data_IF_782760345513
#
_entry.id   IF_782760345513
#
_cell.length_a   1.000
_cell.length_b   1.000
_cell.length_c   1.000
_cell.angle_alpha   90.00
_cell.angle_beta   90.00
_cell.angle_gamma   90.00
#
_symmetry.space_group_name_H-M   'P 1'
#
loop_
_entity.id
_entity.type
_entity.pdbx_description
1 polymer ?
#
# COMPACT_ATOMS: atom_id res chain seq x y z
N UNK A 1 -28.94 16.87 -1.76
CA UNK A 1 -28.77 15.81 -1.92
C UNK A 1 -29.28 14.64 -0.32
N UNK A 2 -29.62 13.53 -0.13
CA UNK A 2 -29.68 12.91 1.25
C UNK A 2 -28.52 12.32 1.25
N UNK A 3 -28.38 11.47 2.97
CA UNK A 3 -27.28 11.68 3.37
C UNK A 3 -26.60 10.16 2.85
N UNK A 4 -27.30 9.05 2.00
CA UNK A 4 -27.08 8.34 1.11
C UNK A 4 -26.58 8.57 0.19
N UNK A 5 -27.03 10.11 -0.64
CA UNK A 5 -26.79 10.33 -1.84
C UNK A 5 -24.93 10.83 -1.54
N UNK A 6 -24.55 11.71 -0.39
CA UNK A 6 -23.15 12.21 -0.13
C UNK A 6 -22.74 10.68 -0.08
N UNK A 7 -22.77 10.29 0.89
CA UNK A 7 -22.20 8.71 1.45
C UNK A 7 -21.42 8.29 -0.17
N UNK A 8 -22.69 7.84 -0.86
CA UNK A 8 -22.15 7.18 -2.48
C UNK A 8 -21.22 7.96 -3.20
N UNK A 9 -21.18 9.31 -3.26
CA UNK A 9 -20.73 9.95 -3.59
C UNK A 9 -19.35 10.72 -3.22
N UNK A 10 -18.86 10.94 -1.65
CA UNK A 10 -17.95 10.78 -1.27
C UNK A 10 -16.48 9.34 -1.59
N UNK A 11 -17.51 8.18 -1.59
CA UNK A 11 -17.32 6.64 -1.56
C UNK A 11 -16.25 6.57 -3.32
N UNK A 12 -17.25 7.07 -4.45
CA UNK A 12 -17.06 7.34 -5.39
C UNK A 12 -15.86 7.81 -5.92
N UNK A 13 -15.64 8.85 -5.21
CA UNK A 13 -14.73 10.11 -5.11
C UNK A 13 -13.51 9.26 -4.54
N UNK A 14 -13.29 8.61 -3.35
CA UNK A 14 -12.28 8.22 -3.13
C UNK A 14 -11.74 6.86 -4.16
N UNK A 15 -12.46 5.75 -4.46
CA UNK A 15 -12.12 4.92 -5.69
C UNK A 15 -11.83 4.97 -6.67
N UNK A 16 -12.05 6.95 -6.77
CA UNK A 16 -11.26 6.93 -8.25
C UNK A 16 -10.52 8.00 -8.01
N UNK A 17 -9.66 8.03 -6.50
CA UNK A 17 -8.61 9.12 -6.57
C UNK A 17 -8.80 10.59 -6.37
N UNK A 18 -9.93 11.09 -6.22
CA UNK A 18 -10.63 12.60 -6.46
C UNK A 18 -10.20 13.16 -4.84
N UNK A 19 -9.26 13.30 -4.46
CA UNK A 19 -9.09 13.89 -3.04
C UNK A 19 -9.66 15.34 -2.81
N UNK A 20 -10.18 16.52 -3.49
CA UNK A 20 -10.92 17.17 -3.85
C UNK A 20 -12.45 17.07 -3.44
N UNK A 21 -12.92 16.09 -4.18
CA UNK A 21 -14.27 15.80 -3.98
C UNK A 21 -14.85 14.90 -2.85
N UNK A 22 -13.86 14.13 -2.53
CA UNK A 22 -13.79 13.78 -1.07
C UNK A 22 -13.90 14.22 0.17
N UNK A 23 -13.18 15.74 0.03
CA UNK A 23 -13.15 16.40 0.91
C UNK A 23 -14.62 17.51 1.12
N UNK A 24 -15.12 17.96 0.00
CA UNK A 24 -16.16 18.52 -0.68
C UNK A 24 -17.49 17.62 -0.48
N UNK A 25 -17.51 16.50 -0.54
CA UNK A 25 -18.58 15.31 0.14
C UNK A 25 -18.68 15.15 1.56
N UNK A 26 -17.58 14.68 2.37
CA UNK A 26 -17.46 14.78 3.53
C UNK A 26 -17.48 16.03 4.30
N UNK A 27 -17.86 17.02 4.06
CA UNK A 27 -17.81 18.48 4.43
C UNK A 27 -19.61 18.45 4.83
N UNK A 28 -20.38 18.25 3.79
CA UNK A 28 -21.94 18.34 3.40
C UNK A 28 -22.27 16.97 4.23
N UNK A 29 -21.81 15.47 4.25
CA UNK A 29 -22.01 14.40 4.70
C UNK A 29 -21.83 14.71 6.36
N UNK A 30 -20.81 14.84 7.34
CA UNK A 30 -20.90 14.70 8.60
C UNK A 30 -21.29 15.51 9.14
N UNK A 31 -21.85 16.63 8.99
CA UNK A 31 -22.80 17.56 10.00
C UNK A 31 -23.99 16.63 10.15
N UNK A 32 -24.56 16.12 9.36
CA UNK A 32 -25.98 15.27 9.06
C UNK A 32 -25.69 14.11 9.92
N UNK A 33 -24.79 13.46 9.72
CA UNK A 33 -23.78 12.07 9.95
C UNK A 33 -24.11 12.24 11.77
N UNK A 34 -22.84 13.27 12.16
CA UNK A 34 -23.01 13.28 13.70
C UNK A 34 -24.16 13.96 14.47
N UNK A 35 -25.17 14.07 13.81
CA UNK A 35 -26.54 14.80 14.86
C UNK A 35 -27.21 13.34 14.87
N UNK A 36 -27.19 12.29 13.97
CA UNK A 36 -27.60 10.78 14.21
C UNK A 36 -26.98 9.75 14.99
N UNK A 37 -25.78 9.89 14.41
CA UNK A 37 -24.67 8.49 14.94
C UNK A 37 -23.46 9.05 16.11
N UNK A 38 -23.55 10.61 16.43
CA UNK A 38 -22.71 11.08 17.20
C UNK A 38 -20.79 10.58 16.76
N UNK A 39 -20.42 9.79 17.96
CA UNK A 39 -18.58 9.48 17.74
C UNK A 39 -18.86 8.44 16.73
N UNK A 40 -19.66 7.66 16.19
CA UNK A 40 -19.41 6.72 15.16
C UNK A 40 -18.92 7.40 13.59
N UNK A 41 -19.12 9.05 13.72
CA UNK A 41 -18.96 9.77 12.56
C UNK A 41 -17.15 9.97 12.91
N UNK A 42 -16.69 9.25 13.57
CA UNK A 42 -15.27 9.56 13.99
C UNK A 42 -14.06 9.22 12.91
N UNK A 43 -15.00 7.91 12.23
CA UNK A 43 -14.16 7.32 10.92
C UNK A 43 -14.74 8.24 9.51
N UNK A 44 -14.83 9.14 9.60
CA UNK A 44 -15.42 10.03 8.44
C UNK A 44 -14.81 11.27 8.68
N UNK A 45 -14.22 11.62 9.58
CA UNK A 45 -13.37 13.13 10.21
C UNK A 45 -12.43 12.31 9.67
N UNK A 46 -11.84 11.57 9.88
CA UNK A 46 -10.44 10.98 9.78
C UNK A 46 -10.18 10.57 8.57
N UNK A 47 -11.06 10.27 7.47
CA UNK A 47 -11.34 10.42 5.99
C UNK A 47 -11.33 11.58 5.28
N UNK A 48 -11.68 12.82 6.29
CA UNK A 48 -11.47 14.15 5.94
C UNK A 48 -10.50 14.65 6.17
N UNK A 49 -9.95 14.46 7.22
CA UNK A 49 -8.34 14.69 7.48
C UNK A 49 -7.37 14.44 6.80
N UNK A 50 -7.51 13.21 6.07
CA UNK A 50 -6.35 12.89 5.42
C UNK A 50 -6.69 13.21 4.28
N UNK A 51 -7.75 13.75 3.49
CA UNK A 51 -7.97 14.57 2.52
C UNK A 51 -7.68 15.94 2.44
N UNK A 52 -7.47 16.55 4.07
CA UNK A 52 -6.78 18.01 3.49
C UNK A 52 -5.49 18.05 3.93
N UNK A 53 -4.83 16.77 4.27
CA UNK A 53 -3.51 16.49 4.50
C UNK A 53 -2.82 16.12 3.13
N UNK A 54 -3.66 15.69 1.77
CA UNK A 54 -3.34 15.02 1.03
C UNK A 54 -3.28 16.26 -0.08
N UNK A 55 -4.24 17.17 0.30
CA UNK A 55 -4.59 18.60 -0.11
C UNK A 55 -3.03 19.64 -0.33
N UNK A 56 -3.05 19.42 0.84
CA UNK A 56 -2.14 20.33 1.51
C UNK A 56 -2.62 21.65 2.28
N UNK A 57 -4.07 21.33 2.97
CA UNK A 57 -4.96 21.94 3.25
C UNK A 57 -4.65 22.00 4.94
N UNK A 58 -3.68 22.27 5.49
CA UNK A 58 -2.84 22.47 6.44
C UNK A 58 -3.94 22.63 8.11
N UNK A 59 -4.40 24.14 7.60
CA UNK A 59 -5.26 24.95 8.74
C UNK A 59 -6.49 24.10 8.29
N UNK A 60 -7.06 23.61 7.31
CA UNK A 60 -8.80 22.84 7.82
C UNK A 60 -8.57 20.84 8.39
N UNK A 61 -7.28 20.60 7.83
CA UNK A 61 -6.34 20.00 8.81
C UNK A 61 -6.72 19.64 10.51
N UNK A 62 -6.02 20.76 10.96
CA UNK A 62 -6.24 21.05 12.21
C UNK A 62 -7.18 21.26 12.73
N UNK A 63 -8.12 22.28 12.05
CA UNK A 63 -9.50 21.97 12.56
C UNK A 63 -10.62 20.98 12.52
N UNK A 64 -10.32 20.07 11.49
CA UNK A 64 -10.35 18.64 11.99
C UNK A 64 -10.12 17.49 13.01
N UNK A 65 -8.78 17.83 13.25
CA UNK A 65 -7.95 17.20 14.01
C UNK A 65 -8.49 17.77 15.58
N UNK A 66 -9.26 18.96 15.96
CA UNK A 66 -9.26 18.99 17.23
C UNK A 66 -10.84 19.29 17.17
N UNK A 67 -11.74 18.95 16.02
CA UNK A 67 -12.82 18.31 16.17
C UNK A 67 -13.23 17.19 16.78
N UNK A 68 -12.29 16.32 16.16
CA UNK A 68 -12.52 14.98 16.27
C UNK A 68 -12.08 14.73 17.66
N UNK A 69 -10.76 15.28 18.16
CA UNK A 69 -10.38 15.22 19.63
C UNK A 69 -11.66 15.77 20.52
N UNK A 70 -12.44 16.61 19.94
CA UNK A 70 -13.16 16.94 21.26
C UNK A 70 -14.19 15.73 21.40
N UNK A 71 -14.76 15.20 20.01
CA UNK A 71 -15.24 14.33 19.79
C UNK A 71 -15.38 13.04 20.89
N UNK A 72 -13.89 12.80 20.69
CA UNK A 72 -13.02 11.64 21.51
C UNK A 72 -13.20 12.00 22.76
N UNK A 73 -13.07 12.75 23.46
CA UNK A 73 -12.90 13.12 24.49
C UNK A 73 -14.54 13.19 24.95
N UNK A 74 -15.46 13.99 24.56
CA UNK A 74 -16.49 13.93 25.03
C UNK A 74 -17.46 12.45 25.16
N UNK A 75 -16.67 11.16 24.25
CA UNK A 75 -17.02 9.78 24.27
C UNK A 75 -16.72 9.42 25.33
N UNK A 76 -15.11 9.32 25.80
CA UNK A 76 -15.00 8.71 26.95
C UNK A 76 -15.40 8.88 28.40
N UNK A 77 -16.07 10.21 28.38
CA UNK A 77 -16.74 10.17 29.56
C UNK A 77 -18.54 9.73 29.93
N UNK A 78 -18.55 9.06 28.76
CA UNK A 78 -19.74 8.84 28.62
C UNK A 78 -19.57 6.93 28.66
N UNK A 79 -18.36 6.55 27.85
CA UNK A 79 -18.46 4.74 27.85
C UNK A 79 -17.64 4.72 29.18
N UNK A 80 -17.96 3.60 30.03
CA UNK A 80 -17.27 3.09 31.06
C UNK A 80 -17.13 1.50 30.92
N UNK A 81 -17.40 0.88 30.01
CA UNK A 81 -17.49 -0.71 29.66
C UNK A 81 -17.78 -0.61 28.20
N UNK A 82 -16.63 -1.55 27.45
CA UNK A 82 -17.16 -2.00 25.95
C UNK A 82 -16.27 -3.55 25.93
N UNK A 83 -16.86 -4.30 25.27
CA UNK A 83 -16.63 -5.20 24.71
C UNK A 83 -15.38 -5.46 23.96
N UNK A 84 -14.50 -6.61 23.43
CA UNK A 84 -13.42 -6.61 22.56
C UNK A 84 -13.34 -5.87 21.54
N UNK A 85 -14.83 -5.63 20.68
CA UNK A 85 -15.06 -4.58 19.48
C UNK A 85 -14.80 -3.13 19.73
N UNK A 86 -14.77 -2.80 20.91
CA UNK A 86 -14.80 -1.36 20.94
C UNK A 86 -13.20 -0.96 21.87
N UNK A 87 -12.62 -1.69 22.61
CA UNK A 87 -11.11 -1.40 22.77
C UNK A 87 -10.45 -1.68 21.29
N UNK A 88 -10.59 -2.17 20.35
CA UNK A 88 -10.18 -2.19 19.15
C UNK A 88 -10.47 -1.13 18.53
N UNK A 89 -11.73 -0.67 18.33
CA UNK A 89 -12.13 0.72 17.78
C UNK A 89 -11.53 1.62 18.24
N UNK A 90 -11.16 1.54 19.58
CA UNK A 90 -10.69 2.67 20.66
C UNK A 90 -9.36 2.98 20.47
N UNK A 91 -8.59 2.01 20.58
CA UNK A 91 -7.24 1.64 20.09
C UNK A 91 -6.33 2.08 19.03
N UNK A 92 -8.17 1.86 17.37
CA UNK A 92 -7.64 2.32 16.57
C UNK A 92 -7.60 3.95 15.78
N UNK A 93 -8.88 4.41 16.89
CA UNK A 93 -9.06 5.84 16.92
C UNK A 93 -7.82 6.78 17.93
N UNK A 94 -6.98 6.13 18.75
CA UNK A 94 -5.86 6.85 19.78
C UNK A 94 -4.77 7.10 18.94
N UNK A 95 -4.46 5.58 18.39
CA UNK A 95 -3.55 5.78 16.89
C UNK A 95 -3.63 7.11 16.02
N UNK A 96 -5.04 6.78 15.41
CA UNK A 96 -5.13 7.89 14.39
C UNK A 96 -5.43 9.24 15.09
N UNK A 97 -5.45 9.69 15.99
CA UNK A 97 -5.11 10.93 16.51
C UNK A 97 -3.86 11.25 16.62
N UNK A 98 -3.20 10.00 17.67
CA UNK A 98 -1.75 10.38 17.65
C UNK A 98 -1.25 10.82 16.38
N UNK A 99 -1.53 9.82 14.95
CA UNK A 99 -0.94 10.53 13.71
C UNK A 99 -1.36 11.50 13.77
N UNK A 100 -2.63 12.17 13.71
CA UNK A 100 -3.21 13.42 13.13
C UNK A 100 -2.72 14.94 13.93
N UNK A 101 -2.42 14.38 15.25
CA UNK A 101 -1.28 15.31 15.70
C UNK A 101 -0.05 15.98 15.63
N UNK A 102 0.31 14.59 15.40
CA UNK A 102 2.03 14.53 14.74
C UNK A 102 1.49 15.50 13.18
N UNK A 103 0.50 14.82 12.47
CA UNK A 103 0.47 15.36 11.00
C UNK A 103 0.39 16.75 10.84
N UNK A 104 -0.30 17.44 11.30
CA UNK A 104 -0.70 18.74 11.49
C UNK A 104 0.37 19.49 11.95
N UNK A 105 1.64 19.31 12.71
CA UNK A 105 2.78 19.96 13.04
C UNK A 105 3.87 20.20 11.73
N UNK A 106 3.64 18.68 10.59
CA UNK A 106 4.71 19.27 9.40
C UNK A 106 4.28 19.73 8.89
N UNK A 107 5.20 20.12 7.75
CA UNK A 107 5.32 21.38 6.79
C UNK A 107 4.44 21.05 5.68
N UNK A 108 3.53 21.38 5.02
CA UNK A 108 3.15 20.98 3.55
C UNK A 108 4.03 19.80 2.87
N UNK A 109 3.74 18.98 2.21
CA UNK A 109 4.08 18.00 1.04
C UNK A 109 4.06 19.28 0.15
N UNK A 110 5.18 19.36 -0.90
CA UNK A 110 5.33 20.04 -2.02
C UNK A 110 6.16 19.37 -3.26
N UNK A 111 5.74 19.33 -4.21
CA UNK A 111 5.65 18.77 -5.70
C UNK A 111 6.37 19.99 -6.54
N UNK A 112 7.32 19.74 -7.31
CA UNK A 112 7.85 20.53 -8.47
C UNK A 112 8.08 19.70 -9.72
N UNK A 113 7.75 19.52 -10.38
CA UNK A 113 8.28 19.29 -11.74
C UNK A 113 8.78 19.92 -12.43
N UNK A 114 9.18 19.43 -13.55
CA UNK A 114 10.01 20.16 -14.58
C UNK A 114 9.45 19.96 -15.73
N UNK A 115 8.82 20.50 -16.86
CA UNK A 115 8.58 20.47 -17.93
C UNK A 115 8.72 19.19 -18.95
N UNK A 116 10.03 18.98 -19.20
CA UNK A 116 11.25 18.48 -19.49
C UNK A 116 11.00 16.63 -18.91
N UNK A 117 10.67 16.11 -19.79
CA UNK A 117 10.33 14.74 -19.53
C UNK A 117 11.43 13.84 -19.33
N UNK A 118 11.74 12.75 -17.98
CA UNK A 118 13.18 12.33 -18.19
C UNK A 118 12.77 11.21 -17.46
N UNK A 119 13.49 10.29 -18.05
CA UNK A 119 13.42 8.75 -18.01
C UNK A 119 14.44 8.35 -16.66
N UNK A 120 14.32 7.51 -16.12
CA UNK A 120 14.75 6.89 -14.64
C UNK A 120 15.03 5.11 -15.04
N UNK A 121 16.04 4.86 -15.40
CA UNK A 121 16.73 3.64 -15.68
C UNK A 121 15.82 2.50 -14.23
N UNK A 122 15.62 1.43 -15.04
CA UNK A 122 14.80 0.53 -13.83
C UNK A 122 16.34 -0.62 -13.53
N UNK A 123 16.10 -1.07 -12.38
CA UNK A 123 16.57 -2.65 -12.45
C UNK A 123 16.38 -3.59 -12.88
N UNK A 124 17.28 -4.62 -13.68
CA UNK A 124 16.55 -5.77 -14.14
C UNK A 124 15.90 -6.37 -12.98
N UNK A 125 14.95 -6.86 -12.79
CA UNK A 125 14.30 -8.24 -11.88
C UNK A 125 12.54 -7.97 -11.69
N UNK A 126 12.46 -8.16 -10.38
CA UNK A 126 10.90 -8.55 -10.40
C UNK A 126 10.15 -7.68 -9.86
N UNK A 127 11.14 -6.52 -9.46
CA UNK A 127 10.04 -5.31 -8.65
C UNK A 127 10.61 -4.09 -9.27
N UNK A 128 9.79 -3.21 -9.36
CA UNK A 128 10.40 -1.56 -9.83
C UNK A 128 11.43 -0.72 -8.88
N UNK A 129 12.73 -1.58 -8.84
CA UNK A 129 13.44 -0.68 -8.29
C UNK A 129 14.63 0.28 -9.48
N UNK A 130 14.60 1.37 -8.80
CA UNK A 130 15.42 2.50 -9.59
C UNK A 130 16.16 3.13 -8.51
N UNK A 131 16.88 4.02 -9.50
CA UNK A 131 17.53 5.20 -8.27
C UNK A 131 17.06 6.32 -8.18
N UNK A 132 16.69 6.99 -6.93
CA UNK A 132 16.46 8.50 -6.20
C UNK A 132 17.12 8.74 -5.56
N UNK A 133 17.23 10.45 -5.81
CA UNK A 133 17.99 11.24 -4.84
C UNK A 133 17.24 11.51 -3.80
N UNK A 134 18.01 11.54 -2.45
CA UNK A 134 17.05 11.55 -0.68
C UNK A 134 18.06 12.82 -0.39
N UNK A 135 17.73 13.86 -0.68
CA UNK A 135 18.45 14.97 0.28
C UNK A 135 19.63 15.08 -0.44
N UNK A 136 19.76 15.25 -2.05
CA UNK A 136 20.87 14.80 -2.57
C UNK A 136 21.67 13.32 -2.91
N UNK A 137 21.64 13.07 -2.21
CA UNK A 137 21.97 11.64 -1.65
C UNK A 137 21.76 10.72 -3.05
N UNK A 138 21.98 9.78 -3.49
CA UNK A 138 21.66 8.89 -4.41
C UNK A 138 21.23 7.33 -3.98
N UNK A 139 20.03 6.86 -3.68
CA UNK A 139 20.00 5.58 -3.17
C UNK A 139 19.19 5.07 -4.06
N UNK A 140 18.69 3.30 -4.29
CA UNK A 140 18.00 2.42 -4.45
C UNK A 140 16.56 2.83 -3.77
N UNK A 141 15.78 2.75 -4.63
CA UNK A 141 14.39 2.88 -4.30
C UNK A 141 13.49 1.87 -5.11
N UNK A 142 12.55 1.72 -4.95
CA UNK A 142 11.66 0.65 -5.16
C UNK A 142 10.17 1.64 -4.92
N UNK A 143 9.18 1.43 -6.10
CA UNK A 143 7.66 1.74 -5.88
C UNK A 143 7.23 0.05 -4.99
N UNK A 144 6.46 0.59 -4.01
CA UNK A 144 5.37 -0.45 -3.54
C UNK A 144 4.18 0.03 -3.28
N UNK A 145 3.42 -0.44 -4.40
CA UNK A 145 1.40 0.14 -3.94
C UNK A 145 1.16 -0.48 -2.64
N UNK A 146 1.86 -1.59 -2.09
CA UNK A 146 1.55 -2.08 -0.90
C UNK A 146 1.84 -1.55 -0.27
N UNK A 147 2.81 -0.59 0.25
CA UNK A 147 3.35 0.27 1.47
C UNK A 147 2.15 1.56 1.53
N UNK A 148 1.44 1.54 2.65
CA UNK A 148 0.50 2.75 3.01
C UNK A 148 1.19 4.38 3.16
N UNK A 149 1.93 4.50 4.11
CA UNK A 149 3.31 5.43 4.50
C UNK A 149 3.94 5.87 2.60
N UNK A 150 3.95 7.05 2.75
CA UNK A 150 4.72 7.89 2.04
C UNK A 150 6.14 7.10 1.57
N UNK A 151 6.90 6.98 2.63
CA UNK A 151 8.12 6.36 2.54
C UNK A 151 8.78 5.64 3.68
N UNK A 152 9.32 4.52 3.42
CA UNK A 152 9.40 3.99 4.52
C UNK A 152 11.26 2.94 4.37
N UNK A 153 11.86 3.35 5.49
CA UNK A 153 13.23 3.14 5.01
C UNK A 153 13.83 2.84 6.17
N UNK A 154 15.18 2.11 6.06
CA UNK A 154 15.91 1.21 7.12
C UNK A 154 16.77 2.65 7.99
N UNK A 155 17.34 2.17 9.43
CA UNK A 155 17.92 3.71 9.85
C UNK A 155 19.14 3.41 9.15
N UNK A 156 19.76 2.78 8.93
CA UNK A 156 20.90 2.76 7.87
C UNK A 156 21.28 3.53 6.77
N UNK A 157 19.83 3.52 5.99
CA UNK A 157 19.85 4.34 5.30
C UNK A 157 19.45 5.40 5.27
N UNK A 158 18.54 6.24 6.46
CA UNK A 158 18.35 6.99 6.60
C UNK A 158 19.46 7.96 7.33
N UNK A 159 20.45 7.23 7.85
CA UNK A 159 21.30 7.63 8.67
C UNK A 159 22.55 8.25 7.31
N UNK A 160 22.54 7.54 6.04
CA UNK A 160 23.41 7.28 4.93
C UNK A 160 22.80 8.53 4.22
N UNK A 161 21.72 9.14 4.48
CA UNK A 161 21.19 10.16 3.66
C UNK A 161 20.88 11.52 4.87
N UNK A 162 21.05 11.36 5.70
CA UNK A 162 21.10 12.49 6.92
C UNK A 162 19.64 12.95 7.03
N UNK A 163 18.74 12.00 7.17
CA UNK A 163 17.49 11.92 7.66
C UNK A 163 17.55 12.45 9.28
N UNK A 164 16.93 13.29 9.65
CA UNK A 164 16.69 13.66 11.21
C UNK A 164 15.79 12.20 11.60
N UNK A 165 16.05 12.33 12.83
CA UNK A 165 14.58 11.13 13.34
C UNK A 165 15.09 11.26 14.76
N UNK A 166 14.12 10.72 15.60
CA UNK A 166 14.59 10.68 17.20
C UNK A 166 14.73 9.43 17.58
N UNK A 167 15.29 9.34 18.42
CA UNK A 167 16.08 7.44 18.94
C UNK A 167 15.21 6.51 18.83
N UNK A 168 15.60 5.37 18.08
CA UNK A 168 14.96 4.23 18.26
C UNK A 168 15.15 3.84 19.16
N UNK A 169 14.22 3.69 20.26
CA UNK A 169 14.31 2.24 21.08
C UNK A 169 14.53 0.98 20.87
N UNK A 170 15.25 0.28 20.83
CA UNK A 170 15.37 -1.12 20.71
C UNK A 170 15.20 -2.05 21.55
N UNK A 171 15.40 -1.31 22.98
CA UNK A 171 14.51 -2.19 23.98
C UNK A 171 12.91 -2.31 23.95
N UNK A 172 12.36 -1.37 23.26
CA UNK A 172 10.74 -1.47 23.31
C UNK A 172 9.87 -2.32 22.26
N UNK A 173 11.53 -3.56 21.79
CA UNK A 173 10.78 -4.50 21.16
C UNK A 173 9.16 -5.57 22.33
N UNK A 174 8.27 -5.06 21.43
CA UNK A 174 6.95 -5.39 21.77
C UNK A 174 6.89 -7.13 21.70
N UNK A 175 6.61 -7.64 22.41
CA UNK A 175 6.24 -9.10 21.83
C UNK A 175 5.22 -9.29 20.74
N UNK A 176 4.24 -8.32 20.72
CA UNK A 176 3.49 -8.12 19.47
C UNK A 176 3.82 -8.23 18.14
N UNK A 177 5.60 -8.24 17.76
CA UNK A 177 5.35 -8.42 16.49
C UNK A 177 5.81 -7.12 15.90
N UNK A 178 5.41 -6.02 16.05
CA UNK A 178 5.32 -4.34 15.28
C UNK A 178 6.73 -4.09 15.38
N UNK A 179 7.14 -3.60 13.81
CA UNK A 179 8.31 -3.25 13.56
C UNK A 179 8.60 -1.94 14.46
N UNK A 180 9.92 -1.73 15.22
CA UNK A 180 10.08 -0.48 15.75
C UNK A 180 10.36 0.71 14.85
N UNK A 181 9.26 1.72 14.77
CA UNK A 181 9.64 2.80 13.69
C UNK A 181 9.74 3.78 14.30
N UNK A 182 10.38 4.91 14.08
CA UNK A 182 9.96 6.40 14.38
C UNK A 182 9.16 7.52 12.82
N UNK A 183 8.41 8.15 12.92
CA UNK A 183 8.52 9.27 12.32
C UNK A 183 9.31 10.19 11.94
N UNK A 184 9.65 10.57 10.80
CA UNK A 184 10.67 11.51 10.53
C UNK A 184 10.11 12.81 9.00
N UNK A 185 10.90 13.54 8.46
CA UNK A 185 10.69 13.90 7.73
C UNK A 185 11.97 13.94 6.21
N UNK A 186 11.68 13.66 4.94
CA UNK A 186 12.78 13.76 4.21
C UNK A 186 12.75 15.35 3.68
N UNK A 187 13.53 16.20 3.57
CA UNK A 187 13.84 16.88 3.06
C UNK A 187 13.53 17.31 1.45
N UNK A 188 13.95 16.44 0.85
CA UNK A 188 13.56 16.32 -0.55
C UNK A 188 13.95 14.73 -1.58
N UNK A 189 13.08 14.45 -2.22
CA UNK A 189 13.58 13.35 -2.98
C UNK A 189 13.40 13.92 -4.22
N UNK A 190 14.41 13.62 -4.92
CA UNK A 190 14.16 13.49 -6.81
C UNK A 190 14.07 12.29 -7.48
N UNK A 191 12.86 12.24 -8.60
CA UNK A 191 12.68 11.10 -9.46
C UNK A 191 12.42 11.82 -10.38
N UNK A 192 13.20 11.58 -11.50
CA UNK A 192 13.03 11.71 -13.16
C UNK A 192 13.06 13.22 -12.73
N UNK A 193 12.16 13.82 -13.68
CA UNK A 193 11.58 14.97 -13.51
C UNK A 193 10.59 15.36 -12.30
N UNK A 194 10.29 14.59 -10.93
CA UNK A 194 9.87 15.46 -10.00
C UNK A 194 10.63 15.61 -8.71
N UNK A 195 10.72 16.20 -8.25
CA UNK A 195 11.28 16.71 -6.84
C UNK A 195 10.42 17.08 -6.19
N UNK A 196 9.98 16.04 -5.15
CA UNK A 196 9.32 16.20 -3.98
C UNK A 196 9.79 16.86 -2.68
N UNK A 197 9.12 17.47 -2.01
CA UNK A 197 9.90 18.56 -0.50
C UNK A 197 8.90 17.77 0.79
N UNK A 198 9.83 17.83 1.85
CA UNK A 198 8.53 17.44 3.39
C UNK A 198 7.82 16.29 3.01
N UNK A 199 8.53 14.98 2.53
CA UNK A 199 8.04 14.06 2.82
C UNK A 199 7.98 13.01 3.74
N UNK A 200 6.56 12.93 4.26
CA UNK A 200 6.61 12.00 5.65
C UNK A 200 7.43 10.36 5.73
N UNK A 201 8.13 10.10 6.19
CA UNK A 201 8.75 8.93 6.38
C UNK A 201 8.89 8.04 7.34
N UNK A 202 8.73 6.83 7.40
CA UNK A 202 8.88 5.67 8.86
C UNK A 202 9.99 5.04 8.60
N UNK A 203 11.13 5.46 9.68
CA UNK A 203 12.40 5.09 10.12
C UNK A 203 12.27 3.83 10.85
N UNK A 204 12.62 2.33 10.02
CA UNK A 204 12.89 1.42 11.03
C UNK A 204 13.91 0.99 11.39
N UNK A 205 14.03 0.09 12.82
CA UNK A 205 15.44 -0.24 12.95
C UNK A 205 15.93 -1.79 12.14
N UNK A 206 17.82 -1.32 12.05
CA UNK A 206 17.90 -2.35 11.27
C UNK A 206 18.14 -3.65 11.99
N UNK A 207 17.77 -3.84 13.19
CA UNK A 207 17.86 -4.63 14.38
C UNK A 207 17.15 -5.41 14.50
N UNK A 208 15.93 -4.99 14.21
CA UNK A 208 14.63 -6.04 14.02
C UNK A 208 14.76 -6.79 13.56
N UNK A 209 14.69 -7.66 14.19
CA UNK A 209 15.34 -9.15 14.40
C UNK A 209 13.84 -9.44 13.51
N UNK A 210 13.95 -10.05 12.27
CA UNK A 210 12.56 -11.02 11.50
C UNK A 210 12.52 -12.39 12.61
N UNK A 211 11.47 -12.07 13.79
CA UNK A 211 11.09 -13.08 14.36
C UNK A 211 11.47 -14.35 13.14
N UNK A 212 12.24 -15.47 13.72
CA UNK A 212 12.21 -16.58 13.37
C UNK A 212 11.22 -17.14 14.19
N UNK A 213 10.16 -17.93 12.45
CA UNK A 213 8.74 -18.24 13.49
C UNK A 213 9.28 -19.48 14.05
N UNK A 214 9.15 -19.50 15.62
CA UNK A 214 9.37 -20.37 16.94
C UNK A 214 8.15 -21.42 16.24
N UNK A 215 7.96 -21.63 15.39
CA UNK A 215 6.72 -22.77 15.08
C UNK A 215 7.65 -23.58 15.57
N UNK A 216 7.32 -24.84 16.81
CA UNK A 216 8.12 -26.21 17.06
C UNK A 216 8.46 -27.37 16.06
N UNK A 217 8.09 -26.69 14.42
CA UNK A 217 8.00 -27.51 13.45
C UNK A 217 9.42 -27.80 12.95
N UNK A 218 10.53 -26.62 12.91
CA UNK A 218 11.65 -26.36 12.23
C UNK A 218 13.10 -27.55 13.26
N UNK A 219 12.29 -28.49 13.24
CA UNK A 219 13.29 -29.42 14.21
C UNK A 219 14.53 -29.53 13.75
N UNK A 220 14.70 -29.58 12.05
CA UNK A 220 15.95 -29.62 11.26
C UNK A 220 17.26 -28.76 10.66
N UNK A 221 18.54 -28.41 11.40
CA UNK A 221 18.72 -27.56 11.04
C UNK A 221 19.38 -27.25 9.95
N UNK A 222 19.00 -27.59 9.07
CA UNK A 222 19.12 -28.06 7.19
C UNK A 222 18.13 -26.93 6.76
N UNK A 223 16.45 -26.96 7.60
CA UNK A 223 15.43 -26.52 6.74
C UNK A 223 15.33 -25.09 8.04
N UNK A 224 16.15 -24.67 8.92
CA UNK A 224 16.36 -23.65 9.89
C UNK A 224 17.25 -22.81 8.87
N UNK A 225 17.99 -23.51 8.40
CA UNK A 225 19.38 -22.66 7.39
C UNK A 225 18.45 -22.08 6.24
N UNK A 226 17.74 -22.69 5.46
CA UNK A 226 17.29 -22.55 4.12
C UNK A 226 16.05 -21.28 4.73
N UNK A 227 14.82 -21.08 5.65
CA UNK A 227 14.36 -20.00 6.41
C UNK A 227 14.73 -18.84 6.31
N UNK A 228 16.13 -19.02 7.24
CA UNK A 228 17.08 -17.81 7.31
C UNK A 228 17.53 -17.33 5.71
N UNK A 229 18.30 -18.02 4.91
CA UNK A 229 18.79 -17.48 3.82
C UNK A 229 17.57 -16.53 2.98
N UNK A 230 16.16 -17.42 3.53
CA UNK A 230 15.00 -16.15 2.96
C UNK A 230 14.79 -14.97 3.24
N UNK A 231 15.10 -15.26 4.70
CA UNK A 231 14.48 -14.22 5.51
C UNK A 231 15.84 -12.69 5.38
N UNK A 232 16.71 -13.17 5.24
CA UNK A 232 18.10 -12.49 5.03
C UNK A 232 17.99 -11.82 3.74
N UNK A 233 17.66 -12.19 2.54
CA UNK A 233 17.85 -11.88 0.89
C UNK A 233 16.34 -11.04 1.09
N UNK A 234 15.23 -11.07 2.03
CA UNK A 234 14.03 -9.87 2.11
C UNK A 234 14.40 -8.72 2.66
N UNK A 235 15.22 -9.01 4.05
CA UNK A 235 15.60 -8.11 4.62
C UNK A 235 16.66 -7.13 4.24
N UNK A 236 18.14 -8.14 3.12
CA UNK A 236 18.75 -6.95 2.53
C UNK A 236 18.05 -6.21 1.83
N UNK A 237 16.73 -6.28 0.92
CA UNK A 237 15.93 -5.44 -0.12
C UNK A 237 15.69 -4.41 0.95
N UNK A 238 15.10 -4.59 2.02
CA UNK A 238 14.66 -3.53 2.68
C UNK A 238 15.58 -2.95 3.55
N UNK A 239 16.58 -3.39 3.86
CA UNK A 239 17.73 -2.36 4.35
C UNK A 239 18.59 -1.96 3.30
N UNK A 240 18.37 -1.94 1.82
CA UNK A 240 19.15 -1.39 0.74
C UNK A 240 18.44 -0.64 -0.37
N UNK A 241 17.15 -0.95 0.11
CA UNK A 241 15.98 -0.04 -0.79
C UNK A 241 15.19 1.04 0.09
N UNK A 242 15.24 1.99 0.03
CA UNK A 242 13.80 3.15 0.10
C UNK A 242 12.57 2.63 -0.60
N UNK A 243 11.62 2.51 0.40
CA UNK A 243 10.52 1.85 -0.54
C UNK A 243 9.57 3.58 -0.64
N UNK A 244 9.28 3.60 -1.29
CA UNK A 244 8.22 4.72 -1.60
C UNK A 244 6.37 3.82 -2.41
N UNK A 245 5.90 4.62 -1.48
CA UNK A 245 4.68 3.75 -1.10
C UNK A 245 3.93 4.97 -2.31
N UNK A 246 2.38 3.84 -1.91
CA UNK A 246 1.11 4.13 -3.05
C UNK A 246 0.79 6.30 -2.59
N UNK A 247 0.67 6.41 -1.92
CA UNK A 247 0.68 8.34 -1.28
C UNK A 247 2.28 9.06 -2.38
N UNK A 248 3.13 8.33 -2.45
CA UNK A 248 4.04 9.55 -3.28
C UNK A 248 3.16 9.42 -4.93
N UNK A 249 2.71 7.66 -5.54
CA UNK A 249 2.68 7.49 -6.61
C UNK A 249 1.24 8.55 -6.98
N UNK A 250 0.62 8.58 -6.15
CA UNK A 250 -0.94 9.31 -6.38
C UNK A 250 -0.35 10.79 -6.45
N UNK A 251 0.63 11.37 -5.95
CA UNK A 251 1.17 12.66 -6.45
C UNK A 251 1.70 13.01 -7.76
N UNK A 252 2.56 11.89 -8.12
CA UNK A 252 3.19 11.17 -9.58
C UNK A 252 1.75 11.40 -10.40
N UNK A 253 0.94 10.76 -10.55
CA UNK A 253 -0.40 10.80 -10.93
C UNK A 253 0.01 9.80 -12.07
N UNK A 254 0.56 9.77 -13.07
CA UNK A 254 1.21 8.99 -13.94
C UNK A 254 2.55 8.39 -13.87
N UNK A 255 2.59 7.59 -13.87
CA UNK A 255 3.58 6.18 -14.19
C UNK A 255 3.37 5.18 -15.37
N UNK A 256 4.66 5.33 -16.33
CA UNK A 256 4.82 4.92 -17.02
C UNK A 256 6.15 4.01 -17.30
N UNK A 257 5.93 2.40 -17.58
CA UNK A 257 7.34 1.83 -17.38
C UNK A 257 7.58 0.80 -18.85
N UNK A 258 8.84 1.21 -19.32
CA UNK A 258 8.96 0.83 -20.63
C UNK A 258 9.83 -0.86 -20.07
N UNK A 259 9.47 -1.62 -19.99
CA UNK A 259 10.21 -3.17 -19.51
C UNK A 259 10.98 -3.91 -20.88
N UNK A 260 10.68 -3.21 -22.25
CA UNK A 260 11.81 -3.64 -23.04
C UNK A 260 13.61 -2.85 -23.55
N UNK A 261 13.52 -0.94 -22.57
CA UNK A 261 14.34 -0.53 -22.75
C UNK A 261 14.80 -0.34 -21.20
N UNK A 262 13.86 -1.43 -19.79
CA UNK A 262 14.29 -1.13 -18.70
C UNK A 262 14.01 0.85 -18.02
N UNK A 263 13.29 0.92 -18.51
CA UNK A 263 13.13 2.64 -18.54
C UNK A 263 11.38 3.21 -17.48
N UNK A 264 11.74 4.06 -16.69
CA UNK A 264 10.23 4.03 -16.46
C UNK A 264 10.52 6.08 -16.06
N UNK A 265 9.14 6.77 -16.68
CA UNK A 265 9.17 8.20 -16.76
C UNK A 265 7.64 8.63 -16.03
N UNK A 266 7.52 9.72 -16.37
CA UNK A 266 6.42 10.24 -15.17
C UNK A 266 5.45 11.10 -16.22
N UNK A 267 4.63 10.61 -17.44
CA UNK A 267 4.45 12.06 -18.19
C UNK A 267 3.20 12.72 -17.57
N UNK A 268 3.17 13.98 -17.65
CA UNK A 268 2.33 15.01 -17.42
C UNK A 268 1.10 15.09 -18.52
N UNK A 269 -0.23 15.58 -17.29
CA UNK A 269 -1.30 14.72 -18.16
C UNK A 269 -1.27 15.69 -19.39
N UNK A 270 -1.52 15.09 -20.62
CA UNK A 270 -1.81 16.39 -21.64
C UNK A 270 -3.00 16.37 -21.50
N UNK A 271 -4.32 17.25 -21.75
CA UNK A 271 -5.15 17.50 -21.99
C UNK A 271 -5.50 16.64 -23.05
N UNK A 272 -5.59 15.42 -23.46
CA UNK A 272 -6.04 14.71 -24.86
C UNK A 272 -7.21 14.98 -25.36
N UNK A 273 -7.54 15.09 -26.59
CA UNK A 273 -8.68 14.94 -27.75
C UNK A 273 -9.52 13.45 -27.45
N UNK A 274 -8.90 12.55 -26.74
CA UNK A 274 -9.52 11.41 -25.85
C UNK A 274 -10.37 11.98 -25.34
N UNK A 275 -11.73 11.22 -24.51
CA UNK A 275 -12.13 10.76 -23.51
C UNK A 275 -11.34 9.45 -22.74
N UNK A 276 -11.25 9.44 -21.46
CA UNK A 276 -10.69 8.97 -21.05
C UNK A 276 -11.08 7.18 -20.95
N UNK A 277 -10.13 6.34 -20.93
CA UNK A 277 -11.09 4.77 -21.13
C UNK A 277 -11.97 4.68 -19.57
N UNK A 278 -12.76 4.12 -19.40
CA UNK A 278 -13.65 3.58 -18.04
C UNK A 278 -12.08 3.37 -17.03
N UNK A 279 -12.09 3.36 -15.67
CA UNK A 279 -11.42 3.26 -15.00
C UNK A 279 -11.49 1.65 -14.72
N UNK A 280 -10.39 0.44 -14.41
CA UNK A 280 -9.55 -0.94 -14.09
C UNK A 280 -9.41 -0.89 -12.93
N UNK A 281 -9.06 -0.16 -12.28
CA UNK A 281 -8.59 0.46 -11.16
C UNK A 281 -8.84 1.08 -9.97
N UNK A 282 -8.87 0.76 -8.48
CA UNK A 282 -9.39 1.70 -7.74
C UNK A 282 -9.25 1.77 -6.22
N UNK A 283 -8.80 2.73 -5.78
CA UNK A 283 -8.16 3.32 -4.76
C UNK A 283 -9.18 3.10 -3.23
N UNK A 284 -8.63 2.34 -2.13
CA UNK A 284 -9.51 2.41 -0.89
C UNK A 284 -8.19 2.66 0.19
N UNK A 285 -8.56 3.38 0.98
CA UNK A 285 -7.59 3.81 1.80
C UNK A 285 -6.24 4.25 1.29
N UNK A 286 -5.20 3.40 1.74
CA UNK A 286 -3.88 3.35 1.67
C UNK A 286 -3.42 2.12 0.20
N UNK A 287 -4.33 1.25 -0.14
CA UNK A 287 -4.37 0.33 -1.18
C UNK A 287 -5.06 0.55 -2.58
N UNK A 288 -4.34 0.15 -3.47
CA UNK A 288 -5.01 -0.04 -5.09
C UNK A 288 -5.75 -1.58 -4.85
N UNK A 289 -6.87 -1.28 -5.52
CA UNK A 289 -7.30 -2.82 -6.04
C UNK A 289 -7.39 -2.41 -7.57
N UNK A 290 -7.84 -4.11 -8.16
CA UNK A 290 -8.13 -4.35 -9.50
C UNK A 290 -9.15 -4.98 -9.57
N UNK A 291 -9.62 -5.16 -10.42
CA UNK A 291 -10.77 -6.55 -10.57
C UNK A 291 -10.15 -7.21 -11.98
N UNK A 292 -10.68 -8.85 -12.06
CA UNK A 292 -10.22 -9.13 -12.88
C UNK A 292 -11.51 -10.61 -13.04
N UNK A 293 -11.44 -11.30 -14.35
CA UNK A 293 -11.68 -12.75 -13.71
C UNK A 293 -10.96 -13.66 -13.97
N UNK A 294 -11.27 -14.48 -13.04
CA UNK A 294 -10.31 -16.21 -13.14
C UNK A 294 -10.82 -16.84 -13.11
N UNK A 295 -10.90 -17.66 -14.39
CA UNK A 295 -11.83 -18.84 -14.71
C UNK A 295 -13.61 -18.51 -14.39
N UNK A 296 -13.35 -17.28 -14.83
CA UNK A 296 -14.80 -16.45 -15.45
C UNK A 296 -15.27 -16.18 -14.01
N UNK A 297 -14.86 -16.39 -13.01
CA UNK A 297 -15.41 -15.83 -11.75
C UNK A 297 -14.91 -14.51 -11.52
N UNK A 298 -15.59 -13.26 -11.08
CA UNK A 298 -15.06 -12.11 -10.40
C UNK A 298 -14.21 -12.12 -9.18
N UNK A 299 -13.10 -11.51 -9.38
CA UNK A 299 -12.07 -11.50 -8.11
C UNK A 299 -11.70 -10.31 -8.36
N UNK A 300 -11.47 -9.53 -7.02
CA UNK A 300 -10.99 -8.64 -6.69
C UNK A 300 -9.43 -8.33 -6.04
N UNK A 301 -8.56 -7.91 -6.62
CA UNK A 301 -7.43 -8.31 -6.08
C UNK A 301 -6.80 -7.01 -5.45
N UNK A 302 -5.86 -7.26 -4.37
CA UNK A 302 -4.80 -5.91 -4.03
C UNK A 302 -3.79 -5.77 -5.02
N UNK A 303 -3.46 -4.70 -5.57
CA UNK A 303 -2.52 -4.36 -6.76
C UNK A 303 -0.79 -3.88 -5.72
N UNK A 304 -0.49 -5.46 -5.18
CA UNK A 304 1.03 -4.90 -4.72
C UNK A 304 2.54 -4.80 -5.61
N UNK A 305 3.18 -3.98 -6.03
CA UNK A 305 4.16 -3.57 -6.70
C UNK A 305 4.99 -4.28 -6.18
N UNK A 306 5.48 -4.19 -4.82
CA UNK A 306 6.43 -4.46 -4.21
C UNK A 306 6.45 -6.35 -4.32
N UNK A 307 5.29 -7.25 -4.28
CA UNK A 307 5.20 -8.58 -4.52
C UNK A 307 6.03 -8.59 -5.98
N UNK A 308 6.96 -9.83 -5.51
CA UNK A 308 7.31 -10.48 -7.08
C UNK A 308 5.97 -11.67 -7.60
N UNK A 309 5.05 -11.84 -6.73
CA UNK A 309 4.13 -12.78 -7.10
C UNK A 309 3.35 -12.83 -8.16
N UNK A 310 2.95 -13.35 -8.71
CA UNK A 310 1.72 -13.15 -10.70
C UNK A 310 0.26 -13.04 -9.71
N UNK A 311 -0.10 -13.94 -9.63
CA UNK A 311 -1.33 -13.93 -8.89
C UNK A 311 -2.04 -15.02 -7.55
N UNK A 312 -2.07 -14.47 -6.26
CA UNK A 312 -1.97 -14.97 -5.26
C UNK A 312 -3.56 -15.04 -4.58
N UNK A 313 -4.12 -15.93 -4.60
CA UNK A 313 -5.58 -16.03 -4.41
C UNK A 313 -5.84 -16.54 -2.46
N UNK A 314 -6.62 -15.86 -1.97
CA UNK A 314 -6.94 -16.42 -0.85
C UNK A 314 -7.69 -17.51 -0.32
N UNK A 315 -7.29 -18.59 0.06
CA UNK A 315 -7.91 -19.60 0.60
C UNK A 315 -9.42 -19.51 0.80
N UNK A 316 -9.89 -18.92 1.54
CA UNK A 316 -11.36 -18.27 1.79
C UNK A 316 -12.01 -17.90 0.73
N UNK A 317 -11.46 -17.39 -0.51
CA UNK A 317 -12.33 -17.41 -1.94
C UNK A 317 -12.11 -18.86 -2.61
N UNK A 318 -10.72 -19.45 -2.30
CA UNK A 318 -10.67 -20.46 -3.20
C UNK A 318 -12.11 -21.29 -2.74
N UNK A 319 -12.33 -21.29 -1.67
CA UNK A 319 -13.17 -22.54 -0.70
C UNK A 319 -14.29 -22.03 -1.09
N UNK A 320 -14.59 -20.99 -1.66
CA UNK A 320 -15.78 -20.85 -2.00
C UNK A 320 -16.19 -21.22 -3.99
N UNK A 321 -15.36 -21.26 -3.89
CA UNK A 321 -15.06 -21.13 -5.75
C UNK A 321 -14.32 -22.63 -5.97
N UNK A 322 -14.35 -23.76 -5.43
CA UNK A 322 -13.48 -24.48 -5.36
C UNK A 322 -13.66 -25.25 -7.17
N UNK A 323 -15.06 -25.50 -7.50
CA UNK A 323 -15.14 -26.25 -8.68
C UNK A 323 -14.75 -25.26 -10.31
N UNK A 324 -14.44 -23.80 -9.80
CA UNK A 324 -14.38 -23.07 -10.54
C UNK A 324 -12.74 -23.19 -10.89
N UNK A 325 -11.73 -23.27 -9.59
CA UNK A 325 -10.72 -22.96 -9.36
C UNK A 325 -10.14 -24.72 -9.28
N UNK A 326 -10.25 -25.49 -10.12
CA UNK A 326 -9.14 -27.01 -10.02
C UNK A 326 -7.44 -26.58 -9.53
N UNK A 327 -7.73 -27.38 -8.60
CA UNK A 327 -6.08 -27.85 -8.18
C UNK A 327 -4.88 -28.34 -9.09
N UNK A 328 -3.88 -27.83 -9.57
CA UNK A 328 -2.83 -28.83 -10.37
C UNK A 328 -2.35 -29.55 -9.00
N UNK A 329 -2.16 -28.80 -8.06
CA UNK A 329 -0.63 -29.08 -7.52
C UNK A 329 -1.26 -29.12 -6.20
N UNK A 330 -0.53 -29.31 -4.83
CA UNK A 330 -0.23 -28.55 -3.07
C UNK A 330 1.06 -28.80 -3.22
N UNK A 331 1.97 -27.91 -3.11
CA UNK A 331 3.06 -27.65 -2.71
C UNK A 331 3.39 -28.50 -1.44
N UNK A 332 3.75 -29.92 -1.16
CA UNK A 332 4.22 -30.19 0.49
C UNK A 332 5.62 -29.57 0.61
N UNK A 333 6.34 -28.82 0.26
CA UNK A 333 7.39 -28.16 0.39
C UNK A 333 7.19 -27.37 1.39
N UNK A 334 7.86 -27.01 2.48
CA UNK A 334 7.95 -25.44 3.09
C UNK A 334 7.96 -24.42 2.39
N UNK A 335 7.75 -23.66 1.80
CA UNK A 335 8.07 -22.63 1.49
C UNK A 335 7.63 -21.42 2.33
N UNK A 336 8.73 -20.53 2.16
CA UNK A 336 8.50 -19.01 3.60
C UNK A 336 8.41 -17.99 2.51
N UNK A 337 7.02 -17.25 2.80
CA UNK A 337 6.85 -16.25 2.56
C UNK A 337 7.27 -15.05 3.71
N UNK A 338 7.82 -14.07 3.38
CA UNK A 338 7.46 -12.95 3.93
C UNK A 338 6.77 -11.95 4.05
N UNK A 339 6.57 -12.01 5.01
CA UNK A 339 5.06 -10.96 5.33
C UNK A 339 5.22 -9.53 6.45
N UNK A 340 4.70 -8.59 5.44
CA UNK A 340 5.65 -7.24 6.38
C UNK A 340 7.17 -7.45 6.38
N UNK A 341 7.39 -6.11 6.94
CA UNK A 341 9.18 -5.98 6.63
C UNK A 341 10.05 -7.01 7.57
N UNK A 342 8.94 -7.69 8.64
CA UNK A 342 9.31 -8.80 9.80
C UNK A 342 8.75 -10.02 10.29
N UNK A 343 8.17 -10.21 9.22
CA UNK A 343 7.58 -11.56 9.59
C UNK A 343 7.73 -12.79 8.26
N UNK A 344 8.66 -13.84 8.85
CA UNK A 344 8.39 -14.93 7.75
C UNK A 344 7.86 -16.10 8.38
N UNK A 345 6.95 -16.70 7.38
CA UNK A 345 5.91 -17.88 7.98
C UNK A 345 6.58 -19.08 6.86
N UNK A 346 6.24 -20.17 7.22
CA UNK A 346 6.09 -21.80 6.77
C UNK A 346 4.78 -21.56 5.73
N UNK A 347 4.45 -21.49 4.38
CA UNK A 347 3.21 -20.88 3.69
C UNK A 347 3.43 -23.29 3.30
N UNK A 348 2.17 -23.25 3.38
CA UNK A 348 1.79 -24.15 2.22
C UNK A 348 0.73 -23.58 1.12
N UNK A 349 1.60 -23.70 -0.22
CA UNK A 349 0.13 -23.27 -1.21
C UNK A 349 -0.01 -24.37 -1.87
N UNK A 350 -1.23 -23.97 -2.69
CA UNK A 350 -1.79 -25.04 -3.94
C UNK A 350 -1.43 -23.98 -5.02
N UNK A 351 -1.65 -25.22 -6.67
CA UNK A 351 -1.48 -24.22 -7.66
C UNK A 351 -2.91 -24.49 -8.39
N UNK A 352 -3.14 -23.41 -8.87
CA UNK A 352 -4.06 -23.77 -10.37
C UNK A 352 -4.05 -24.37 -10.58
N UNK A 353 -4.51 -25.50 -11.79
CA UNK A 353 -4.78 -25.55 -12.79
C UNK A 353 -5.17 -24.78 -13.92
N UNK A 354 -4.30 -24.70 -15.13
CA UNK A 354 -4.78 -24.14 -16.11
C UNK A 354 -5.50 -22.89 -16.21
N UNK A 355 -5.08 -21.77 -14.94
CA UNK A 355 -5.83 -20.48 -14.31
C UNK A 355 -5.68 -19.62 -15.80
N UNK A 356 -6.96 -19.12 -16.49
CA UNK A 356 -7.66 -18.75 -17.68
C UNK A 356 -7.82 -17.05 -16.37
N UNK A 357 -7.50 -15.77 -16.79
CA UNK A 357 -7.22 -14.91 -16.50
C UNK A 357 -7.37 -13.53 -17.05
N UNK A 358 -8.84 -13.10 -17.11
CA UNK A 358 -8.68 -12.04 -17.89
C UNK A 358 -9.10 -10.72 -17.13
N UNK A 359 -8.34 -9.34 -18.13
CA UNK A 359 -7.95 -7.87 -17.18
C UNK A 359 -8.05 -7.52 -18.47
N UNK A 360 -9.20 -6.62 -18.29
CA UNK A 360 -9.63 -5.38 -19.16
C UNK A 360 -9.78 -5.73 -20.68
N UNK A 361 -10.74 -7.00 -20.76
CA UNK A 361 -11.24 -8.37 -21.67
C UNK A 361 -9.98 -8.71 -22.62
N UNK A 362 -8.80 -8.63 -21.90
CA UNK A 362 -7.75 -9.44 -22.47
C UNK A 362 -7.38 -10.66 -21.78
N UNK A 363 -7.06 -12.22 -22.45
CA UNK A 363 -6.86 -13.37 -21.38
C UNK A 363 -5.33 -12.57 -21.52
N UNK A 364 -4.73 -12.75 -19.89
CA UNK A 364 -3.50 -12.88 -19.58
C UNK A 364 -2.96 -14.25 -19.38
N UNK A 365 -1.90 -14.06 -20.00
CA UNK A 365 -0.77 -15.72 -19.72
C UNK A 365 -0.28 -16.20 -19.06
N UNK A 366 -0.67 -16.60 -18.11
CA UNK A 366 0.75 -17.36 -16.48
C UNK A 366 1.82 -17.60 -16.96
N UNK A 367 2.95 -17.36 -16.49
CA UNK A 367 4.56 -17.40 -17.02
C UNK A 367 4.69 -19.03 -16.76
N UNK A 368 3.88 -19.68 -15.97
CA UNK A 368 3.69 -21.15 -15.76
C UNK A 368 3.14 -21.72 -14.62
N UNK A 369 3.19 -22.95 -14.76
CA UNK A 369 1.80 -23.43 -13.70
C UNK A 369 1.89 -23.59 -11.97
N UNK A 370 3.04 -22.65 -11.71
CA UNK A 370 3.70 -21.81 -10.14
C UNK A 370 2.78 -20.56 -10.61
N UNK A 371 2.10 -19.92 -11.36
CA UNK A 371 2.21 -18.56 -11.24
C UNK A 371 0.74 -18.05 -10.00
N UNK A 372 -0.10 -18.84 -10.54
CA UNK A 372 -1.34 -18.76 -9.86
C UNK A 372 -1.34 -19.73 -8.33
N UNK A 373 -1.47 -18.90 -7.17
CA UNK A 373 -1.39 -20.14 -6.09
C UNK A 373 -2.14 -19.58 -5.07
N UNK A 374 -2.75 -20.26 -4.21
CA UNK A 374 -4.09 -19.98 -2.83
C UNK A 374 -3.08 -20.09 -1.72
N UNK A 375 -3.29 -19.49 -0.47
CA UNK A 375 -2.76 -19.97 0.51
C UNK A 375 -3.79 -18.83 1.45
N UNK A 376 -4.12 -18.74 2.71
CA UNK A 376 -4.56 -18.02 3.97
C UNK A 376 -4.10 -16.95 3.85
N UNK A 377 -4.45 -15.84 3.18
CA UNK A 377 -3.77 -14.60 3.19
C UNK A 377 -4.42 -13.69 4.26
N UNK A 378 -5.50 -14.03 5.00
CA UNK A 378 -6.53 -13.71 6.21
C UNK A 378 -5.72 -14.18 7.57
N UNK A 379 -4.94 -15.31 7.37
CA UNK A 379 -3.90 -15.55 8.53
C UNK A 379 -2.61 -14.11 8.57
N UNK A 380 -2.36 -13.78 7.29
CA UNK A 380 -0.97 -13.17 7.31
C UNK A 380 -1.45 -12.05 7.40
N UNK A 381 -2.07 -11.33 6.94
CA UNK A 381 -2.59 -9.70 7.02
C UNK A 381 -4.42 -10.13 6.91
N UNK A 382 -4.31 -9.72 8.46
CA UNK A 382 -6.24 -9.43 9.28
C UNK A 382 -6.82 -8.34 8.98
N UNK A 383 -7.67 -8.67 8.75
CA UNK A 383 -8.66 -7.40 8.10
C UNK A 383 -8.91 -7.57 6.35
N UNK A 384 -8.33 -8.45 5.67
CA UNK A 384 -8.13 -8.48 4.06
C UNK A 384 -9.72 -8.25 3.84
N UNK A 385 -10.32 -7.11 2.71
CA UNK A 385 -10.88 -6.82 2.28
C UNK A 385 -11.14 -7.15 0.30
N UNK A 386 -10.18 -8.00 0.32
CA UNK A 386 -9.88 -8.54 -1.46
C UNK A 386 -9.91 -9.91 -1.13
N UNK A 387 -10.08 -10.72 -2.58
CA UNK A 387 -10.02 -12.11 -2.80
C UNK A 387 -8.21 -12.64 -3.19
N UNK A 388 -7.60 -11.72 -2.89
CA UNK A 388 -6.06 -11.99 -3.49
C UNK A 388 -5.55 -10.98 -3.46
N UNK A 389 -4.30 -11.22 -3.98
CA UNK A 389 -2.71 -9.86 -4.25
C UNK A 389 -2.64 -10.45 -5.83
N UNK A 390 -2.63 -9.41 -6.66
CA UNK A 390 -1.38 -9.03 -7.70
C UNK A 390 -0.31 -8.28 -7.61
N UNK A 391 0.90 -9.32 -7.99
CA UNK A 391 2.17 -8.48 -7.47
C UNK A 391 2.68 -7.65 -9.46
N UNK A 392 3.76 -7.57 -9.11
CA UNK A 392 4.78 -6.86 -10.01
C UNK A 392 5.12 -8.37 -11.25
N UNK A 393 4.88 -9.45 -10.96
CA UNK A 393 4.81 -10.51 -11.97
C UNK A 393 3.73 -10.58 -12.81
N UNK A 394 2.71 -9.99 -12.69
CA UNK A 394 1.74 -9.66 -13.51
C UNK A 394 1.24 -8.49 -13.76
N UNK A 395 1.96 -7.32 -13.08
CA UNK A 395 2.23 -6.16 -13.55
C UNK A 395 2.55 -6.27 -14.98
N UNK A 396 4.02 -5.98 -14.86
CA UNK A 396 4.84 -6.36 -16.18
C UNK A 396 4.64 -7.17 -17.38
N UNK A 397 3.39 -7.53 -17.66
CA UNK A 397 3.08 -8.63 -18.29
C UNK A 397 1.54 -8.19 -19.42
N UNK A 398 1.09 -7.25 -18.32
CA UNK A 398 0.10 -6.14 -19.25
C UNK A 398 0.57 -5.79 -20.43
N UNK A 399 1.67 -5.35 -20.36
CA UNK A 399 2.66 -5.13 -22.10
C UNK A 399 3.69 -4.77 -22.08
N UNK A 400 4.67 -4.73 -23.15
CA UNK A 400 6.31 -3.98 -23.00
C UNK A 400 6.36 -2.71 -22.65
N UNK A 401 5.39 -2.14 -22.76
CA UNK A 401 5.57 -0.94 -22.22
C UNK A 401 4.02 -0.64 -21.13
N UNK A 402 4.06 0.20 -19.94
CA UNK A 402 2.67 -0.38 -19.28
C UNK A 402 2.62 1.39 -18.37
N UNK A 403 0.90 1.59 -18.29
CA UNK A 403 0.90 3.07 -17.89
C UNK A 403 -0.34 2.95 -16.52
N UNK A 404 0.48 2.82 -15.44
CA UNK A 404 -0.31 2.91 -14.34
C UNK A 404 -0.62 4.55 -14.33
N UNK A 405 -2.40 4.82 -14.53
CA UNK A 405 -2.68 6.26 -14.56
C UNK A 405 -3.51 6.41 -13.58
N UNK A 406 -3.37 6.94 -12.10
CA UNK A 406 -3.73 7.07 -10.92
C UNK A 406 -4.47 8.42 -10.84
N UNK A 407 -4.83 9.57 -12.08
CA UNK A 407 -5.66 10.40 -12.23
C UNK A 407 -6.66 9.66 -12.72
N UNK A 408 -6.72 8.97 -13.68
CA UNK A 408 -7.71 8.49 -14.16
C UNK A 408 -7.73 6.79 -13.90
N UNK A 409 -7.58 6.37 -13.15
CA UNK A 409 -7.25 5.09 -11.99
C UNK A 409 -7.32 4.32 -13.34
N UNK A 410 -6.49 3.93 -13.99
CA UNK A 410 -6.68 3.19 -15.08
C UNK A 410 -5.34 2.82 -15.38
N UNK A 411 -5.04 0.74 -15.32
CA UNK A 411 -3.80 0.11 -15.59
C UNK A 411 -3.55 -0.23 -17.55
N UNK A 412 -3.11 -0.01 -18.18
CA UNK A 412 -3.10 -0.41 -19.20
C UNK A 412 -2.10 -0.32 -19.86
N UNK A 413 -1.81 -0.90 -21.27
CA UNK A 413 -0.86 -1.34 -22.18
C UNK A 413 -0.71 -0.06 -23.12
N UNK A 414 0.16 0.78 -23.07
CA UNK A 414 0.70 1.29 -24.28
C UNK A 414 1.59 0.85 -25.45
N UNK A 415 1.40 1.93 -26.46
CA UNK A 415 2.39 1.53 -27.39
C UNK A 415 3.47 2.30 -27.49
#
# INVERSE_FOLDING_TARGET
PSDLELYYKFRMAQFLNKTDSVAYYLEQFIPHHYATFGEETLVFYSNLFDAYIELGDTDKALDTYLQMKRIWNESLTKTTTGGKEYEEWRTATENFLSYAEYAVTLPPIKMKRNDTLSFVDIEEGDRLVFQAKYNGILQRTIFDTGVGPYCVQSRKLADGMGVRYDSIDENKVTINEDLISVRSIIDSIEVGNITFYNIPAFIYSDTASVPFVSGSSIKRRKKRKKAQTVVDSVRTLFTDCVSLGLPVMKLIGKIQTDYEHNKMCFPVSVANAHLPKAPNIYAYKYDLYMRIKLNGVAFTANLDTGSNEYVTVDSAFYEKHQKELPIASTCKKNTFGVVMLHQARAITYKTLKDPAIIFDDKLMQPPGPEAVKTYPLGQIVPGIFFDGVIGNGFYRRIGKKVLLDLDNMRLEAVQ
#
